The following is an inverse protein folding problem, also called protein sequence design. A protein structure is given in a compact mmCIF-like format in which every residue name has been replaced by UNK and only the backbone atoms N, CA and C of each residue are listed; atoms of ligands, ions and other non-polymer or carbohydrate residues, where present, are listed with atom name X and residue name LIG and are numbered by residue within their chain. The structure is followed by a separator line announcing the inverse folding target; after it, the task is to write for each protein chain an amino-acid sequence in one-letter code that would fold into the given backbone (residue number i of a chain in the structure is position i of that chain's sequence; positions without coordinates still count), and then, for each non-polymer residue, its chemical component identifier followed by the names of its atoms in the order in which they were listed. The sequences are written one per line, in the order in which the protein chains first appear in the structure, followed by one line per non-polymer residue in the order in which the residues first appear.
data_IF_158990250356
#
_entry.id   IF_158990250356
#
_cell.length_a   1.000
_cell.length_b   1.000
_cell.length_c   1.000
_cell.angle_alpha   90.00
_cell.angle_beta   90.00
_cell.angle_gamma   90.00
#
_symmetry.space_group_name_H-M   'P 1'
#
loop_
_entity.id
_entity.type
_entity.pdbx_description
1 polymer ?
#
# COMPACT_ATOMS: atom_id res chain seq x y z
N UNK A 1 -15.75 23.86 10.55
CA UNK A 1 -14.49 22.61 10.71
C UNK A 1 -14.67 21.51 10.16
N UNK A 2 -13.73 20.60 9.46
CA UNK A 2 -13.66 19.92 9.18
C UNK A 2 -13.66 18.58 9.96
N UNK A 3 -14.60 17.81 10.45
CA UNK A 3 -14.33 17.09 11.57
C UNK A 3 -13.97 15.50 11.08
N UNK A 4 -12.40 15.79 11.15
CA UNK A 4 -11.66 14.35 11.44
C UNK A 4 -12.70 13.46 12.24
N UNK A 5 -12.73 11.67 11.66
CA UNK A 5 -13.41 10.78 12.38
C UNK A 5 -12.39 10.14 12.34
N UNK A 6 -12.08 8.97 13.42
CA UNK A 6 -11.44 7.75 13.34
C UNK A 6 -12.27 6.42 13.73
N UNK A 7 -13.72 6.64 13.54
CA UNK A 7 -14.37 5.52 14.61
C UNK A 7 -14.70 4.10 13.76
N UNK A 8 -14.15 4.07 12.46
CA UNK A 8 -14.52 3.02 11.57
C UNK A 8 -13.00 2.16 11.81
N UNK A 9 -11.89 3.28 11.70
CA UNK A 9 -10.61 2.64 11.91
C UNK A 9 -10.52 2.01 12.90
N UNK A 10 -10.87 3.09 14.15
CA UNK A 10 -11.06 2.09 15.58
C UNK A 10 -11.82 0.43 15.61
N UNK A 11 -13.13 0.67 15.47
CA UNK A 11 -13.87 -0.65 15.24
C UNK A 11 -12.95 -1.54 14.27
N UNK A 12 -12.84 -1.77 12.41
CA UNK A 12 -11.81 -2.25 12.03
C UNK A 12 -10.53 -2.72 12.97
N UNK A 13 -9.72 -1.79 13.73
CA UNK A 13 -8.18 -2.20 14.07
C UNK A 13 -8.76 -3.00 15.67
N UNK A 14 -9.83 -2.66 16.32
CA UNK A 14 -10.49 -4.02 17.77
C UNK A 14 -11.08 -5.03 17.02
N UNK A 15 -11.20 -5.24 15.46
CA UNK A 15 -11.17 -6.50 14.63
C UNK A 15 -10.21 -7.19 14.51
N UNK A 16 -9.28 -6.45 13.73
CA UNK A 16 -8.30 -7.09 13.35
C UNK A 16 -7.26 -7.64 14.60
N UNK A 17 -7.04 -7.12 15.73
CA UNK A 17 -6.96 -7.56 17.41
C UNK A 17 -7.12 -8.61 17.49
N UNK A 18 -8.04 -9.50 17.18
CA UNK A 18 -8.45 -10.89 17.38
C UNK A 18 -8.06 -11.92 16.38
N UNK A 19 -7.56 -11.00 15.36
CA UNK A 19 -6.85 -12.01 14.09
C UNK A 19 -5.76 -12.22 13.61
N UNK A 20 -5.36 -10.57 13.94
CA UNK A 20 -3.81 -10.69 13.74
C UNK A 20 -3.17 -10.21 15.11
N UNK A 21 -1.79 -10.63 14.76
CA UNK A 21 -0.52 -10.65 16.30
C UNK A 21 -0.45 -8.75 16.55
N UNK A 22 -1.36 -8.51 17.69
CA UNK A 22 -1.05 -6.67 17.95
C UNK A 22 -1.96 -5.77 16.88
N UNK A 23 -2.90 -6.95 15.89
CA UNK A 23 -3.61 -6.41 15.13
C UNK A 23 -3.40 -5.73 14.04
N UNK A 24 -1.93 -5.98 13.41
CA UNK A 24 -0.92 -6.07 12.11
C UNK A 24 -0.48 -6.84 11.30
N UNK A 25 -0.26 -6.87 10.17
CA UNK A 25 0.97 -7.81 9.56
C UNK A 25 2.34 -7.76 9.77
N UNK A 26 2.60 -5.78 9.83
CA UNK A 26 3.77 -5.63 9.92
C UNK A 26 4.55 -4.45 11.74
N UNK A 27 4.93 -4.34 12.19
CA UNK A 27 5.23 -3.95 13.52
C UNK A 27 5.02 -2.45 13.74
N UNK A 28 5.35 -1.84 12.49
CA UNK A 28 5.64 -0.13 11.76
C UNK A 28 4.44 0.20 11.77
N UNK A 29 2.96 -0.50 11.51
CA UNK A 29 1.99 -0.41 11.42
C UNK A 29 1.20 -0.58 12.90
N UNK A 30 1.71 -0.81 13.69
CA UNK A 30 0.62 -0.75 14.99
C UNK A 30 1.17 0.93 15.96
N UNK A 31 1.93 1.57 15.07
CA UNK A 31 2.13 2.88 15.86
C UNK A 31 1.91 3.36 16.57
N UNK A 32 3.14 2.08 17.41
CA UNK A 32 3.25 2.39 18.98
C UNK A 32 4.22 3.40 19.31
N UNK A 33 4.69 3.47 18.51
CA UNK A 33 6.17 4.92 18.28
C UNK A 33 5.28 6.33 18.72
N UNK A 34 3.94 6.62 18.70
CA UNK A 34 2.97 7.50 18.14
C UNK A 34 1.93 7.45 18.87
N UNK A 35 1.66 8.72 19.48
CA UNK A 35 0.15 8.70 20.61
C UNK A 35 -1.09 8.77 20.14
N UNK A 36 -1.16 7.46 18.75
CA UNK A 36 -2.68 7.41 17.66
C UNK A 36 -2.59 5.83 17.92
N UNK A 37 -4.27 5.63 17.81
CA UNK A 37 -4.86 4.00 17.06
C UNK A 37 -3.98 4.47 15.95
N UNK A 38 -3.77 2.73 15.08
CA UNK A 38 -3.56 2.91 13.77
C UNK A 38 -4.65 3.43 13.07
N UNK A 39 -4.53 4.25 11.69
CA UNK A 39 -5.55 4.46 10.83
C UNK A 39 -5.61 2.74 9.81
N UNK A 40 -6.89 2.85 9.49
CA UNK A 40 -6.70 1.86 8.26
C UNK A 40 -7.66 2.59 7.22
N UNK A 41 -6.58 2.50 5.95
CA UNK A 41 -6.89 2.94 4.66
C UNK A 41 -7.52 2.24 3.50
N UNK A 42 -8.03 3.18 3.19
CA UNK A 42 -9.27 2.76 2.09
C UNK A 42 -8.58 2.90 0.39
N UNK A 43 -8.28 3.95 0.10
CA UNK A 43 -8.18 4.20 -1.05
C UNK A 43 -6.52 5.08 -1.06
N UNK A 44 -5.81 5.48 -2.49
CA UNK A 44 -4.58 5.79 -2.50
C UNK A 44 -4.63 5.66 -4.34
N UNK A 45 -4.25 7.40 -4.01
CA UNK A 45 -4.53 7.82 -5.82
C UNK A 45 -3.59 9.15 -5.80
N UNK A 46 -2.27 9.11 -6.61
CA UNK A 46 -1.29 10.45 -7.08
C UNK A 46 -0.71 10.21 -5.05
N UNK A 47 -0.31 11.42 -5.04
CA UNK A 47 0.23 11.95 -3.25
C UNK A 47 -0.94 12.09 -2.64
N UNK A 48 -1.67 11.02 -2.53
CA UNK A 48 -2.72 10.68 -1.51
C UNK A 48 -3.49 9.34 -0.65
N UNK A 49 -3.18 9.34 0.53
CA UNK A 49 -3.96 8.33 0.72
C UNK A 49 -5.37 8.96 1.64
N UNK A 50 -6.84 7.94 1.78
CA UNK A 50 -7.39 7.82 2.04
C UNK A 50 -8.23 6.86 3.32
N UNK A 51 -8.30 7.62 4.12
CA UNK A 51 -8.91 6.27 5.15
C UNK A 51 -10.13 5.96 5.02
N UNK A 52 -10.56 4.99 5.84
CA UNK A 52 -12.14 4.42 6.22
C UNK A 52 -13.11 5.25 6.24
N UNK A 53 -12.25 6.53 7.30
CA UNK A 53 -13.35 7.80 8.09
C UNK A 53 -13.61 8.67 6.68
N UNK A 54 -12.37 8.39 5.95
CA UNK A 54 -12.91 9.77 4.38
C UNK A 54 -12.14 10.69 4.80
N UNK A 55 -11.02 10.69 5.90
CA UNK A 55 -9.92 11.58 5.64
C UNK A 55 -8.80 11.38 4.72
N UNK A 56 -8.67 12.15 4.59
CA UNK A 56 -7.58 12.47 2.93
C UNK A 56 -6.41 13.23 3.48
N UNK A 57 -5.53 12.10 3.17
CA UNK A 57 -4.03 12.61 4.12
C UNK A 57 -2.97 13.31 2.62
N UNK A 58 -1.81 13.93 2.74
CA UNK A 58 -1.19 13.82 1.90
C UNK A 58 0.01 12.77 2.46
N UNK A 59 0.26 11.67 1.05
CA UNK A 59 1.34 10.69 1.68
C UNK A 59 2.77 10.61 1.49
N UNK A 60 3.27 10.73 3.06
CA UNK A 60 4.85 10.59 3.07
C UNK A 60 5.21 9.36 3.28
N UNK A 61 4.74 8.20 3.51
CA UNK A 61 5.19 7.10 3.91
C UNK A 61 5.36 7.13 2.25
N UNK A 62 4.48 6.62 1.90
CA UNK A 62 4.75 6.26 0.46
C UNK A 62 5.37 4.81 -0.19
N UNK A 63 4.40 4.21 0.60
CA UNK A 63 4.46 2.50 1.22
C UNK A 63 5.82 2.34 1.38
N UNK A 64 6.51 2.82 2.51
CA UNK A 64 8.03 2.57 2.76
C UNK A 64 8.96 3.16 1.76
N UNK A 65 8.76 4.06 0.62
CA UNK A 65 9.49 3.94 -0.61
C UNK A 65 9.22 3.14 -1.81
N UNK A 66 8.12 2.45 -2.11
CA UNK A 66 8.06 1.49 -2.98
C UNK A 66 6.90 2.39 -4.11
N UNK A 67 6.21 3.16 -3.38
CA UNK A 67 5.27 4.32 -3.95
C UNK A 67 6.08 5.78 -4.70
N UNK A 68 7.52 5.31 -5.53
CA UNK A 68 7.98 6.25 -5.72
C UNK A 68 7.41 7.59 -6.75
N UNK A 69 6.58 7.02 -7.82
CA UNK A 69 5.92 7.34 -8.74
C UNK A 69 4.50 8.21 -8.20
N UNK A 70 4.46 7.82 -7.07
CA UNK A 70 2.83 8.00 -6.67
C UNK A 70 1.83 6.71 -6.65
N UNK A 71 0.98 6.96 -5.73
CA UNK A 71 -0.12 5.52 -5.82
C UNK A 71 -0.81 5.86 -7.22
N UNK A 72 -1.41 4.55 -7.81
CA UNK A 72 -1.65 4.32 -9.13
C UNK A 72 -1.56 5.23 -10.34
N UNK A 73 0.17 5.04 -10.32
CA UNK A 73 0.60 5.71 -11.55
C UNK A 73 -0.05 5.24 -13.02
N UNK A 74 -0.59 5.93 -14.08
CA UNK A 74 -0.94 5.26 -14.71
C UNK A 74 -0.53 4.18 -15.47
N UNK A 75 1.12 4.33 -15.89
CA UNK A 75 1.51 3.14 -16.69
C UNK A 75 1.81 1.96 -15.61
N UNK A 76 2.20 2.30 -14.52
CA UNK A 76 2.53 1.05 -13.78
C UNK A 76 0.69 0.30 -13.70
N UNK A 77 -0.26 1.01 -13.37
CA UNK A 77 -1.52 0.54 -13.35
C UNK A 77 -1.95 -0.40 -14.87
N UNK A 78 -1.64 0.89 -16.02
CA UNK A 78 -1.91 -0.17 -17.51
C UNK A 78 -0.88 -1.41 -17.52
N UNK A 79 0.56 -1.53 -17.41
CA UNK A 79 1.19 -2.83 -16.94
C UNK A 79 0.57 -3.96 -16.03
N UNK A 80 0.44 -3.64 -15.42
CA UNK A 80 -0.30 -4.92 -14.10
C UNK A 80 -1.54 -4.76 -14.78
N UNK A 81 -2.52 -4.72 -15.54
CA UNK A 81 -3.56 -5.14 -15.79
C UNK A 81 -3.11 -5.72 -17.17
N UNK A 82 -2.41 -5.58 -18.03
CA UNK A 82 -2.05 -6.35 -18.94
C UNK A 82 -1.45 -7.27 -18.81
N UNK A 83 -0.77 -7.77 -17.66
CA UNK A 83 -0.04 -8.57 -17.09
C UNK A 83 -1.13 -9.32 -16.64
N UNK A 84 -1.89 -9.30 -15.59
CA UNK A 84 -2.93 -9.91 -14.91
C UNK A 84 -4.08 -10.40 -16.09
N UNK A 85 -4.34 -10.08 -17.14
CA UNK A 85 -5.03 -10.86 -18.32
C UNK A 85 -3.70 -12.48 -18.95
N UNK A 86 -2.58 -12.13 -18.62
CA UNK A 86 -1.73 -13.19 -19.00
C UNK A 86 -1.52 -13.75 -18.26
N UNK A 87 -2.10 -13.77 -16.74
CA UNK A 87 -1.47 -14.72 -15.77
C UNK A 87 -0.71 -13.88 -14.67
N UNK A 88 -0.66 -13.83 -13.23
CA UNK A 88 0.58 -13.57 -12.43
C UNK A 88 1.58 -14.22 -12.03
N UNK A 89 1.42 -15.36 -12.17
CA UNK A 89 2.79 -16.57 -11.69
C UNK A 89 2.82 -17.60 -12.30
N UNK A 90 3.63 -18.28 -12.88
CA UNK A 90 4.03 -19.25 -14.10
C UNK A 90 4.47 -20.39 -13.27
N UNK A 91 5.69 -20.13 -12.29
CA UNK A 91 6.47 -21.18 -11.37
C UNK A 91 6.98 -21.71 -12.47
N UNK A 92 7.36 -21.25 -13.83
CA UNK A 92 8.80 -21.21 -14.78
C UNK A 92 8.91 -19.74 -15.11
N UNK A 93 10.29 -19.87 -16.14
CA UNK A 93 10.79 -18.87 -16.03
C UNK A 93 10.47 -18.01 -17.21
N UNK A 94 9.75 -16.62 -17.46
CA UNK A 94 9.45 -15.51 -18.18
C UNK A 94 10.29 -14.38 -18.61
N UNK A 95 10.05 -14.14 -19.95
CA UNK A 95 10.80 -13.06 -20.59
C UNK A 95 11.16 -12.10 -19.91
N UNK A 96 9.99 -11.52 -19.01
CA UNK A 96 9.80 -10.42 -17.90
C UNK A 96 10.76 -10.46 -17.06
N UNK A 97 11.25 -11.50 -16.17
CA UNK A 97 12.27 -11.64 -15.63
C UNK A 97 13.97 -11.67 -16.45
N UNK A 98 14.03 -11.79 -17.56
CA UNK A 98 15.01 -11.63 -17.86
C UNK A 98 15.61 -10.19 -18.12
N UNK A 99 14.27 -9.10 -18.97
CA UNK A 99 14.59 -7.94 -19.03
C UNK A 99 14.67 -6.97 -17.91
N UNK A 100 13.70 -7.42 -16.75
CA UNK A 100 14.14 -6.88 -15.43
C UNK A 100 15.48 -7.05 -14.60
N UNK A 101 16.08 -8.32 -15.11
CA UNK A 101 17.67 -8.41 -14.44
C UNK A 101 18.55 -7.82 -15.56
N UNK A 102 18.59 -7.50 -16.38
CA UNK A 102 19.61 -6.53 -17.37
C UNK A 102 19.08 -5.26 -17.24
N UNK A 103 17.97 -4.75 -16.70
CA UNK A 103 17.49 -3.35 -16.49
C UNK A 103 18.44 -2.99 -14.97
N UNK A 104 18.64 -4.14 -14.26
CA UNK A 104 19.12 -3.82 -12.65
C UNK A 104 20.49 -3.61 -13.20
N UNK A 105 21.04 -4.64 -13.71
CA UNK A 105 22.48 -5.05 -14.21
C UNK A 105 23.26 -3.41 -14.75
N UNK A 106 22.57 -3.13 -15.81
CA UNK A 106 22.84 -1.90 -16.47
C UNK A 106 22.55 -0.78 -15.54
N UNK A 107 22.08 -0.59 -14.53
CA UNK A 107 21.92 0.68 -13.79
C UNK A 107 22.71 1.25 -12.77
N UNK A 108 23.91 0.39 -12.58
CA UNK A 108 25.32 0.63 -11.83
C UNK A 108 26.63 0.62 -13.08
#
# INVERSE_FOLDING_TARGET
MNSWSYSRSRELYKKAQKTLVAGVNSPARAFKSVEHEPIVIASADGPYLTDVDGNRYVDLICSWGAQILGHCNEAVVAALSEQVGKGVSYGLTSEKEIELAEIILCSQ
#
